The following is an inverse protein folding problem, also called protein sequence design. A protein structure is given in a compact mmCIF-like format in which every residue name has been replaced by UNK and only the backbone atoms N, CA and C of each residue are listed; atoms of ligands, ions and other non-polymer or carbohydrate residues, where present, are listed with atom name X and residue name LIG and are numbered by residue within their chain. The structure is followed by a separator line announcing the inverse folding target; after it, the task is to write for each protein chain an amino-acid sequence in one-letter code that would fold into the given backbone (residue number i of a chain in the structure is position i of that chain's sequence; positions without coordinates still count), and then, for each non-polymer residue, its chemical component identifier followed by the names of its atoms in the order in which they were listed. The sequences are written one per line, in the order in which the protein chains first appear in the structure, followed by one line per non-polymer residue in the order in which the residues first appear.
data_IF_610332810428
#
_entry.id   IF_610332810428
#
_cell.length_a   1.000
_cell.length_b   1.000
_cell.length_c   1.000
_cell.angle_alpha   90.00
_cell.angle_beta   90.00
_cell.angle_gamma   90.00
#
_symmetry.space_group_name_H-M   'P 1'
#
loop_
_entity.id
_entity.type
_entity.pdbx_description
1 polymer ?
#
# COMPACT_ATOMS: atom_id res chain seq x y z
N UNK A 1 6.31 -12.07 -5.45
CA UNK A 1 7.93 -12.26 -6.38
C UNK A 1 7.91 -10.47 -5.66
N UNK A 2 8.29 -10.05 -4.71
CA UNK A 2 8.31 -8.96 -4.12
C UNK A 2 9.51 -8.06 -4.86
N UNK A 3 9.23 -6.94 -5.28
CA UNK A 3 10.58 -5.96 -5.22
C UNK A 3 11.62 -5.37 -4.42
N UNK A 4 13.04 -6.20 -4.65
CA UNK A 4 14.14 -5.99 -4.07
C UNK A 4 14.18 -4.70 -5.40
N UNK A 5 14.17 -3.98 -5.70
CA UNK A 5 15.07 -2.81 -6.54
C UNK A 5 14.41 -1.24 -6.33
N UNK A 6 14.62 -1.17 -5.21
CA UNK A 6 15.04 0.53 -4.96
C UNK A 6 16.33 0.45 -4.59
N UNK A 7 17.21 1.43 -5.32
CA UNK A 7 18.77 2.15 -4.84
C UNK A 7 20.12 0.95 -4.88
N UNK A 8 20.03 0.91 -6.32
CA UNK A 8 21.59 0.90 -6.27
C UNK A 8 22.40 1.40 -7.71
N UNK A 9 23.12 2.25 -7.89
CA UNK A 9 23.71 2.54 -8.91
C UNK A 9 24.42 1.83 -9.83
N UNK A 10 24.93 1.31 -11.02
CA UNK A 10 25.08 -0.17 -11.85
C UNK A 10 26.88 -0.38 -12.19
N UNK A 11 27.63 0.45 -11.23
CA UNK A 11 28.87 0.52 -11.18
C UNK A 11 29.98 0.16 -10.34
N UNK A 12 29.70 -0.77 -9.16
CA UNK A 12 30.32 -1.33 -8.27
C UNK A 12 29.90 -3.03 -8.16
N UNK A 13 29.97 -3.47 -9.21
CA UNK A 13 29.68 -4.97 -8.81
C UNK A 13 30.99 -6.34 -9.29
N UNK A 14 32.09 -5.72 -10.12
CA UNK A 14 33.31 -6.49 -10.60
C UNK A 14 34.55 -6.53 -9.25
N UNK A 15 34.22 -6.71 -8.07
CA UNK A 15 35.34 -6.98 -6.74
C UNK A 15 34.43 -7.20 -5.64
N UNK A 16 34.00 -8.26 -5.38
CA UNK A 16 34.54 -9.02 -3.99
C UNK A 16 33.41 -10.45 -4.42
N UNK A 17 34.26 -11.66 -3.96
CA UNK A 17 33.90 -12.72 -4.37
C UNK A 17 32.79 -13.48 -3.86
N UNK A 18 32.57 -14.28 -5.10
CA UNK A 18 31.57 -15.31 -4.60
C UNK A 18 31.61 -15.75 -3.44
N UNK A 19 30.44 -16.02 -2.48
CA UNK A 19 30.38 -16.94 -1.95
C UNK A 19 28.54 -17.06 -1.45
N UNK A 20 28.06 -17.90 -1.76
CA UNK A 20 26.31 -18.57 -1.44
C UNK A 20 25.20 -17.91 -1.87
N UNK A 21 24.47 -18.21 -2.43
CA UNK A 21 23.19 -18.52 -3.05
C UNK A 21 22.18 -19.77 -2.45
N UNK A 22 22.49 -20.23 -0.99
CA UNK A 22 22.15 -21.09 -0.46
C UNK A 22 21.90 -21.72 0.53
N UNK A 23 20.52 -20.32 1.21
CA UNK A 23 19.84 -20.90 2.24
C UNK A 23 18.60 -20.30 2.80
N UNK A 24 18.22 -19.00 2.10
CA UNK A 24 16.90 -18.14 2.15
C UNK A 24 15.83 -18.82 1.94
N UNK A 25 15.90 -20.05 0.52
CA UNK A 25 14.94 -20.77 -0.16
C UNK A 25 14.24 -21.79 0.22
N UNK A 26 15.23 -22.35 1.17
CA UNK A 26 14.69 -23.58 1.51
C UNK A 26 13.64 -23.52 3.21
N UNK A 27 13.81 -22.43 3.55
CA UNK A 27 13.52 -22.43 5.28
C UNK A 27 12.15 -21.29 5.25
N UNK A 28 11.70 -21.09 4.37
CA UNK A 28 10.47 -20.08 4.25
C UNK A 28 9.10 -21.15 3.72
N UNK A 29 8.31 -21.74 4.44
CA UNK A 29 7.21 -22.54 4.25
C UNK A 29 6.59 -21.80 2.85
N UNK A 30 6.55 -21.98 2.32
CA UNK A 30 5.35 -21.26 1.18
C UNK A 30 3.95 -21.44 1.64
N UNK A 31 3.55 -20.65 2.94
CA UNK A 31 2.42 -20.09 3.10
C UNK A 31 1.17 -19.88 2.55
N UNK A 32 1.93 -18.68 1.66
CA UNK A 32 1.17 -18.39 0.48
C UNK A 32 1.51 -19.04 -0.80
N UNK A 33 -0.13 -19.84 -0.99
CA UNK A 33 -0.17 -20.92 -2.21
C UNK A 33 -0.76 -19.87 -3.45
N UNK A 34 -0.30 -20.21 -4.29
CA UNK A 34 -0.91 -20.25 -5.61
C UNK A 34 -2.31 -19.53 -5.80
N UNK A 35 -2.84 -20.39 -4.83
CA UNK A 35 -4.51 -19.93 -4.66
C UNK A 35 -4.59 -18.60 -3.90
N UNK A 36 -3.87 -18.75 -2.56
CA UNK A 36 -3.54 -17.38 -1.80
C UNK A 36 -3.34 -16.27 -2.97
N UNK A 37 -2.27 -16.58 -3.60
CA UNK A 37 -1.81 -15.09 -4.32
C UNK A 37 -3.07 -14.86 -5.15
N UNK A 38 -3.42 -15.33 -6.13
CA UNK A 38 -4.90 -15.17 -6.81
C UNK A 38 -6.03 -14.61 -5.87
N UNK A 39 -5.82 -15.01 -5.29
CA UNK A 39 -7.24 -14.46 -4.21
C UNK A 39 -7.02 -12.39 -4.08
N UNK A 40 -5.93 -12.32 -3.57
CA UNK A 40 -5.27 -11.28 -3.23
C UNK A 40 -5.35 -10.51 -4.21
N UNK A 41 -4.87 -10.99 -5.53
CA UNK A 41 -4.67 -10.27 -6.85
C UNK A 41 -6.11 -9.92 -7.65
N UNK A 42 -7.16 -10.73 -7.65
CA UNK A 42 -8.50 -10.76 -7.73
C UNK A 42 -8.69 -9.59 -8.08
N UNK A 43 -9.01 -9.35 -9.87
CA UNK A 43 -9.74 -7.59 -10.10
C UNK A 43 -11.49 -7.39 -8.89
N UNK A 44 -11.14 -6.41 -8.25
CA UNK A 44 -12.23 -6.19 -7.02
C UNK A 44 -13.52 -5.74 -7.88
N UNK A 45 -14.56 -5.98 -7.26
CA UNK A 45 -15.93 -5.41 -8.24
C UNK A 45 -16.42 -3.90 -8.37
N UNK A 46 -16.74 -3.44 -8.54
CA UNK A 46 -17.61 -2.09 -8.57
C UNK A 46 -18.04 -2.22 -6.90
N UNK A 47 -18.61 -3.06 -6.26
CA UNK A 47 -19.60 -3.04 -5.15
C UNK A 47 -18.30 -3.21 -4.14
N UNK A 48 -16.99 -3.66 -4.03
CA UNK A 48 -15.79 -3.53 -3.48
C UNK A 48 -15.20 -2.19 -3.12
N UNK A 49 -15.22 -2.01 -4.51
CA UNK A 49 -14.69 -0.42 -4.89
C UNK A 49 -15.38 0.78 -3.78
N UNK A 50 -16.08 0.95 -4.04
CA UNK A 50 -17.33 1.69 -3.51
C UNK A 50 -17.44 1.38 -1.86
N UNK A 51 -17.24 -0.35 -1.03
CA UNK A 51 -17.64 -0.32 0.01
C UNK A 51 -15.76 0.18 0.91
N UNK A 52 -14.67 0.20 -0.03
CA UNK A 52 -13.13 0.31 0.46
C UNK A 52 -13.39 1.77 0.49
N UNK A 53 -14.13 2.83 -0.52
CA UNK A 53 -13.85 4.13 -0.26
C UNK A 53 -14.63 4.29 1.08
N UNK A 54 -16.38 3.80 1.33
CA UNK A 54 -16.95 4.39 2.22
C UNK A 54 -16.52 4.23 3.17
N UNK A 55 -15.68 2.73 3.89
CA UNK A 55 -15.39 2.30 4.74
C UNK A 55 -14.19 3.44 5.45
N UNK A 56 -13.34 4.38 4.23
CA UNK A 56 -12.56 5.21 4.90
C UNK A 56 -12.86 6.26 5.48
N UNK A 57 -11.90 6.66 6.70
CA UNK A 57 -12.88 7.93 7.72
C UNK A 57 -12.94 9.47 6.97
N UNK A 58 -13.74 9.69 7.38
CA UNK A 58 -14.28 10.80 6.59
C UNK A 58 -13.27 12.45 7.07
N UNK A 59 -12.62 11.90 8.24
CA UNK A 59 -12.16 13.21 8.81
C UNK A 59 -10.88 13.16 8.57
N UNK A 60 -10.33 12.39 7.71
CA UNK A 60 -8.72 11.80 7.32
C UNK A 60 -8.38 13.42 6.70
N UNK A 61 -7.17 13.35 6.68
CA UNK A 61 -6.47 14.70 6.22
C UNK A 61 -6.79 14.41 4.96
N UNK A 62 -6.76 15.34 4.01
CA UNK A 62 -6.60 15.22 2.27
C UNK A 62 -4.81 14.95 1.95
N UNK A 63 -4.98 14.44 1.01
CA UNK A 63 -3.52 13.90 0.51
C UNK A 63 -2.98 15.35 -0.25
N UNK A 64 -1.71 14.89 -1.21
CA UNK A 64 -1.30 15.72 -2.10
C UNK A 64 -2.41 16.59 -2.99
N UNK A 65 -3.01 15.61 -3.30
CA UNK A 65 -4.08 16.33 -4.02
C UNK A 65 -5.20 17.30 -3.54
N UNK A 66 -5.13 17.92 -2.23
CA UNK A 66 -6.36 18.83 -1.27
C UNK A 66 -7.47 18.08 -1.51
N UNK A 67 -8.41 16.80 -1.58
CA UNK A 67 -9.16 16.60 -1.65
C UNK A 67 -9.34 14.92 -0.28
N UNK A 68 -9.81 14.98 1.13
CA UNK A 68 -10.18 14.04 1.50
C UNK A 68 -11.03 13.40 1.08
N UNK A 69 -11.09 12.34 2.21
CA UNK A 69 -12.56 11.14 1.99
C UNK A 69 -13.78 11.49 1.98
N UNK A 70 -13.96 12.36 3.12
CA UNK A 70 -15.31 12.85 2.72
C UNK A 70 -15.71 13.78 1.28
N UNK A 71 -15.07 13.98 0.98
CA UNK A 71 -15.11 14.51 -0.85
C UNK A 71 -15.61 13.38 -1.73
N UNK A 72 -14.34 12.45 -1.75
CA UNK A 72 -14.97 11.32 -2.86
C UNK A 72 -16.33 10.26 -2.27
N UNK A 73 -16.61 10.32 -1.45
CA UNK A 73 -17.82 9.91 -0.70
C UNK A 73 -19.48 10.58 -1.26
N UNK A 74 -19.01 11.96 -1.23
CA UNK A 74 -19.64 13.25 -1.15
C UNK A 74 -19.96 13.18 -2.30
N UNK A 75 -19.27 12.97 -3.71
CA UNK A 75 -19.50 13.32 -4.63
C UNK A 75 -18.86 12.27 -5.52
N UNK A 76 -19.53 11.00 -4.80
CA UNK A 76 -19.28 9.64 -5.32
C UNK A 76 -20.13 9.64 -6.63
N UNK A 77 -20.87 9.95 -6.84
CA UNK A 77 -21.71 9.97 -8.04
C UNK A 77 -21.43 10.38 -9.16
N UNK A 78 -20.28 11.66 -9.22
CA UNK A 78 -19.53 12.18 -10.06
C UNK A 78 -18.02 11.71 -10.22
N UNK A 79 -17.62 11.10 -9.10
CA UNK A 79 -15.89 10.53 -9.25
C UNK A 79 -15.69 9.27 -9.25
N UNK A 80 -16.95 8.87 -9.49
CA UNK A 80 -16.74 6.93 -9.40
C UNK A 80 -16.25 6.54 -10.36
N UNK A 81 -16.45 7.04 -11.64
CA UNK A 81 -15.67 6.30 -12.75
C UNK A 81 -14.08 6.37 -12.64
N UNK A 82 -13.75 7.42 -12.45
CA UNK A 82 -12.32 7.80 -12.41
C UNK A 82 -11.29 6.69 -11.28
N UNK A 83 -12.18 6.71 -9.70
CA UNK A 83 -11.60 5.83 -8.67
C UNK A 83 -12.09 4.93 -9.20
N UNK A 84 -13.08 4.32 -9.99
CA UNK A 84 -12.99 2.61 -10.14
C UNK A 84 -11.92 2.47 -11.57
N UNK A 85 -11.60 3.01 -12.02
CA UNK A 85 -10.72 3.01 -13.74
C UNK A 85 -9.41 2.53 -12.81
N UNK A 86 -8.97 4.07 -11.95
CA UNK A 86 -7.50 4.06 -11.23
C UNK A 86 -7.46 2.65 -10.84
N UNK A 87 -8.55 2.18 -9.61
CA UNK A 87 -8.46 0.58 -9.02
C UNK A 87 -8.39 -0.15 -9.82
N UNK A 88 -9.53 -0.60 -10.81
CA UNK A 88 -9.22 -1.76 -11.74
C UNK A 88 -7.89 -1.66 -12.68
N UNK A 89 -7.22 -0.62 -13.18
CA UNK A 89 -6.30 -0.68 -13.77
C UNK A 89 -4.87 -0.99 -13.12
N UNK A 90 -4.78 -0.58 -11.81
CA UNK A 90 -3.96 -1.30 -11.03
C UNK A 90 -4.02 -2.60 -10.81
N UNK A 91 -5.28 -3.53 -10.73
CA UNK A 91 -5.49 -4.18 -10.69
C UNK A 91 -5.03 -5.41 -11.66
N UNK A 92 -4.95 -4.86 -13.02
CA UNK A 92 -4.73 -5.57 -13.87
C UNK A 92 -3.22 -5.05 -14.70
N UNK A 93 -2.72 -4.07 -14.15
CA UNK A 93 -1.14 -3.61 -14.99
C UNK A 93 -0.07 -4.44 -13.80
N UNK A 94 -0.83 -4.40 -12.37
CA UNK A 94 0.25 -4.45 -11.53
C UNK A 94 0.89 -3.71 -11.05
N UNK A 95 1.03 -1.89 -12.09
CA UNK A 95 1.74 -1.34 -11.70
C UNK A 95 0.68 -0.09 -10.80
N UNK A 96 1.72 0.75 -10.28
CA UNK A 96 1.52 1.70 -8.97
C UNK A 96 1.36 2.87 -10.78
N UNK A 97 0.35 3.66 -11.26
CA UNK A 97 0.40 5.19 -11.68
C UNK A 97 1.00 6.42 -10.72
N UNK A 98 2.18 6.74 -11.72
CA UNK A 98 2.79 7.98 -11.15
C UNK A 98 2.52 8.81 -10.23
N UNK A 99 2.24 9.19 -9.32
CA UNK A 99 2.09 9.88 -7.92
C UNK A 99 1.57 9.51 -7.42
N UNK A 100 0.65 7.93 -7.30
CA UNK A 100 -0.35 7.54 -6.48
C UNK A 100 0.77 7.31 -5.38
N UNK A 101 1.95 6.61 -5.08
CA UNK A 101 2.70 6.80 -3.84
C UNK A 101 3.32 8.23 -3.46
N UNK A 102 2.80 9.23 -4.02
CA UNK A 102 3.14 10.64 -3.43
C UNK A 102 2.60 10.73 -1.99
N UNK A 103 3.21 11.26 -1.27
CA UNK A 103 2.50 11.31 0.12
C UNK A 103 3.71 12.56 0.61
N UNK A 104 2.73 13.27 1.81
CA UNK A 104 2.94 14.33 2.49
C UNK A 104 2.95 13.52 3.22
N UNK A 105 4.30 14.19 4.40
CA UNK A 105 4.75 13.95 5.78
C UNK A 105 4.59 15.03 6.67
N UNK A 106 3.49 15.23 7.55
CA UNK A 106 3.77 16.34 8.70
C UNK A 106 4.67 15.92 9.75
N UNK A 107 5.13 16.85 10.79
CA UNK A 107 5.99 16.36 11.59
C UNK A 107 5.50 17.30 12.89
N UNK A 108 4.32 16.19 13.43
CA UNK A 108 3.82 17.01 15.08
C UNK A 108 4.60 16.66 16.01
N UNK A 109 5.18 18.13 16.85
CA UNK A 109 6.35 17.88 17.89
C UNK A 109 5.36 16.93 18.91
N UNK A 110 6.05 15.96 19.80
CA UNK A 110 5.52 15.54 20.78
C UNK A 110 5.95 16.50 22.29
N UNK A 111 6.63 17.35 22.17
CA UNK A 111 7.39 18.05 23.01
C UNK A 111 6.93 19.58 23.04
N UNK A 112 7.32 20.84 23.89
CA UNK A 112 7.28 21.75 23.43
C UNK A 112 9.04 22.07 23.22
N UNK A 113 8.99 22.50 21.91
CA UNK A 113 10.52 22.98 21.16
C UNK A 113 11.53 21.43 21.10
N UNK A 114 10.59 20.75 19.63
CA UNK A 114 11.01 19.34 19.38
C UNK A 114 12.20 20.19 18.41
N UNK A 115 13.43 20.04 18.66
CA UNK A 115 14.64 20.13 18.28
C UNK A 115 15.10 19.14 17.08
N UNK A 116 14.45 17.79 17.58
CA UNK A 116 15.08 16.56 16.85
C UNK A 116 13.71 15.78 16.26
N UNK A 117 14.30 14.96 15.11
CA UNK A 117 12.56 14.37 14.54
C UNK A 117 12.06 13.50 15.11
N UNK A 118 13.44 12.60 15.91
CA UNK A 118 12.50 11.91 17.05
C UNK A 118 11.59 12.28 18.07
N UNK A 119 11.84 13.05 18.62
CA UNK A 119 10.86 13.86 19.08
C UNK A 119 9.38 14.51 18.56
N UNK A 120 9.29 13.95 17.25
CA UNK A 120 8.32 14.75 16.35
C UNK A 120 7.58 13.27 15.94
N UNK A 121 6.27 13.05 16.29
CA UNK A 121 5.61 11.95 15.72
C UNK A 121 5.02 12.71 13.78
N UNK A 122 5.71 11.85 12.54
CA UNK A 122 5.51 12.06 11.43
C UNK A 122 3.71 11.54 11.17
N UNK A 123 3.05 11.91 10.65
CA UNK A 123 1.91 11.74 10.12
C UNK A 123 2.22 11.82 8.39
N UNK A 124 1.64 10.79 8.14
CA UNK A 124 1.05 10.42 6.68
C UNK A 124 0.39 10.68 5.88
N UNK A 125 0.16 12.02 4.82
CA UNK A 125 -1.19 12.10 4.40
C UNK A 125 -0.84 11.35 3.01
N UNK A 126 -1.68 10.45 2.90
CA UNK A 126 -1.29 9.73 1.51
C UNK A 126 -2.31 9.93 0.28
N UNK A 127 -2.22 10.11 -0.82
CA UNK A 127 -3.06 9.99 -1.87
C UNK A 127 -4.12 8.88 -1.46
N UNK A 128 -5.51 9.50 -1.88
CA UNK A 128 -6.77 9.17 -1.28
C UNK A 128 -6.70 7.40 -2.37
N UNK A 129 -6.73 7.38 -3.83
CA UNK A 129 -6.60 6.12 -4.61
C UNK A 129 -5.88 5.15 -4.19
N UNK A 130 -4.51 5.53 -3.60
CA UNK A 130 -3.78 4.70 -2.35
C UNK A 130 -4.42 4.68 -1.64
N UNK A 131 -4.80 5.09 -0.35
CA UNK A 131 -5.68 4.98 0.70
C UNK A 131 -6.75 3.36 0.18
N UNK A 132 -7.80 3.59 -0.70
CA UNK A 132 -8.09 2.32 -1.28
C UNK A 132 -8.37 1.27 -1.40
N UNK A 133 -6.78 1.19 -2.57
CA UNK A 133 -6.16 0.15 -2.81
C UNK A 133 -5.33 -0.55 -1.89
N UNK A 134 -5.16 0.08 -0.63
CA UNK A 134 -3.86 -0.42 0.14
C UNK A 134 -5.51 -0.94 1.35
N UNK A 135 -6.44 -0.73 1.16
CA UNK A 135 -7.95 -0.91 2.16
C UNK A 135 -8.45 -2.04 1.54
N UNK A 136 -8.66 -2.40 0.00
CA UNK A 136 -9.04 -3.95 -0.75
C UNK A 136 -8.08 -4.90 -0.47
N UNK A 137 -6.39 -4.31 -0.53
CA UNK A 137 -5.59 -5.20 -0.23
C UNK A 137 -5.26 -5.64 1.33
N UNK A 138 -5.28 -5.04 2.41
CA UNK A 138 -5.44 -5.15 3.60
C UNK A 138 -6.65 -5.72 4.66
N UNK A 139 -8.03 -5.75 3.75
CA UNK A 139 -9.23 -6.40 4.04
C UNK A 139 -9.04 -7.78 3.03
N UNK A 140 -8.41 -8.07 2.28
CA UNK A 140 -7.95 -9.81 1.57
C UNK A 140 -6.93 -9.99 2.46
N UNK A 141 -6.20 -9.55 3.12
CA UNK A 141 -5.20 -10.19 3.59
C UNK A 141 -5.42 -10.65 5.28
N UNK A 142 -6.48 -9.61 5.62
CA UNK A 142 -6.78 -9.95 6.71
C UNK A 142 -7.50 -11.54 7.08
N UNK A 143 -8.14 -12.03 6.09
CA UNK A 143 -8.40 -12.98 6.20
C UNK A 143 -8.12 -14.40 5.73
N UNK A 144 -6.96 -14.09 5.21
CA UNK A 144 -6.01 -15.43 4.90
C UNK A 144 -4.64 -15.10 6.64
N UNK A 145 -4.60 -14.08 7.37
CA UNK A 145 -3.79 -13.45 8.43
C UNK A 145 -4.09 -15.08 9.36
N UNK A 146 -5.42 -15.56 9.79
CA UNK A 146 -5.58 -16.47 10.56
C UNK A 146 -4.95 -18.20 10.46
N UNK A 147 -4.95 -17.97 8.79
CA UNK A 147 -3.75 -19.00 8.05
C UNK A 147 -2.90 -19.18 8.16
N UNK A 148 -2.01 -18.12 8.32
CA UNK A 148 -0.54 -17.60 8.37
C UNK A 148 0.09 -17.53 9.59
N UNK A 149 -0.55 -17.08 10.91
CA UNK A 149 -0.53 -17.23 12.12
C UNK A 149 -0.60 -18.82 12.83
N UNK A 150 0.84 -19.47 12.52
CA UNK A 150 0.49 -20.24 13.83
C UNK A 150 0.57 -19.58 15.25
N UNK A 151 -0.65 -20.99 15.51
CA UNK A 151 -1.11 -20.82 16.72
C UNK A 151 0.35 -21.24 17.26
N UNK A 152 0.74 -20.84 18.65
CA UNK A 152 2.44 -21.32 19.60
C UNK A 152 1.84 -21.86 21.02
#
# INVERSE_FOLDING_TARGET
MLSTLFIYPPQELNSLGTMEPLLADEVTPKLITDYINALITLLPSHQKIKAAVFALNKDTAPGPEGFGAFFFQHYWDIVRQDVVNAVLEFFSTSLILLGFNSNIIALLPKISNATSIDLCRAITMANFKFKVLSKIIVDRLAKIMPSIIFEE
#
